data_IF_864199711564
#
_entry.id   IF_864199711564
#
_cell.length_a   1.000
_cell.length_b   1.000
_cell.length_c   1.000
_cell.angle_alpha   90.00
_cell.angle_beta   90.00
_cell.angle_gamma   90.00
#
_symmetry.space_group_name_H-M   'P 1'
#
loop_
_entity.id
_entity.type
_entity.pdbx_description
1 polymer ?
#
# COMPACT_ATOMS: atom_id res chain seq x y z
N UNK A 1 -21.02 -19.48 -6.53
CA UNK A 1 -19.60 -19.64 -6.52
C UNK A 1 -19.08 -20.64 -7.58
N UNK A 2 -18.59 -20.23 -8.91
CA UNK A 2 -17.96 -21.40 -9.52
C UNK A 2 -17.03 -22.11 -9.51
N UNK A 3 -17.64 -23.05 -8.69
CA UNK A 3 -15.70 -23.70 -8.11
C UNK A 3 -15.00 -24.85 -8.68
N UNK A 4 -16.07 -25.15 -9.89
CA UNK A 4 -15.34 -25.96 -10.88
C UNK A 4 -14.42 -25.36 -11.94
N UNK A 5 -14.46 -23.93 -12.03
CA UNK A 5 -13.55 -22.99 -12.74
C UNK A 5 -12.26 -22.71 -12.35
N UNK A 6 -13.14 -22.75 -10.58
CA UNK A 6 -11.59 -22.23 -9.59
C UNK A 6 -10.59 -23.64 -9.64
N UNK A 7 -11.13 -24.66 -9.39
CA UNK A 7 -10.42 -25.85 -9.56
C UNK A 7 -9.25 -26.20 -10.53
N UNK A 8 -10.40 -25.81 -11.87
CA UNK A 8 -9.86 -26.33 -13.18
C UNK A 8 -7.70 -25.23 -13.44
N UNK A 9 -8.52 -24.03 -12.71
CA UNK A 9 -7.39 -22.84 -12.77
C UNK A 9 -6.23 -23.47 -12.44
N UNK A 10 -6.86 -24.02 -10.98
CA UNK A 10 -5.71 -24.26 -9.65
C UNK A 10 -4.89 -25.47 -10.10
N UNK A 11 -5.70 -26.45 -11.52
CA UNK A 11 -4.64 -27.95 -12.03
C UNK A 11 -3.99 -26.89 -12.64
N UNK A 12 -4.10 -26.60 -13.86
CA UNK A 12 -3.81 -25.53 -14.98
C UNK A 12 -2.26 -25.44 -13.85
N UNK A 13 -2.54 -24.14 -12.95
CA UNK A 13 -1.16 -23.53 -12.48
C UNK A 13 -0.04 -24.14 -11.82
N UNK A 14 -0.55 -25.87 -11.57
CA UNK A 14 0.08 -26.32 -10.26
C UNK A 14 1.50 -27.13 -11.66
N UNK A 15 0.55 -27.13 -13.37
CA UNK A 15 1.00 -27.83 -14.23
C UNK A 15 2.30 -27.35 -14.97
N UNK A 16 2.45 -25.84 -14.45
CA UNK A 16 3.17 -25.05 -14.86
C UNK A 16 4.74 -25.38 -14.21
N UNK A 17 5.89 -24.65 -15.25
CA UNK A 17 6.93 -24.79 -15.03
C UNK A 17 7.53 -23.42 -14.56
N UNK A 18 8.68 -23.78 -13.47
CA UNK A 18 8.70 -22.31 -12.76
C UNK A 18 9.03 -21.29 -13.56
N UNK A 19 9.82 -21.13 -14.52
CA UNK A 19 9.70 -20.43 -15.26
C UNK A 19 8.45 -19.89 -16.12
N UNK A 20 7.42 -20.67 -16.44
CA UNK A 20 6.11 -20.30 -16.94
C UNK A 20 5.16 -19.63 -15.09
N UNK A 21 5.36 -20.12 -14.02
CA UNK A 21 4.66 -19.34 -13.04
C UNK A 21 5.36 -18.07 -12.72
N UNK A 22 6.65 -17.35 -12.72
CA UNK A 22 6.80 -16.39 -12.59
C UNK A 22 6.14 -15.46 -13.57
N UNK A 23 6.20 -16.03 -15.13
CA UNK A 23 5.46 -15.48 -15.90
C UNK A 23 3.90 -14.59 -15.80
N UNK A 24 3.07 -15.81 -15.13
CA UNK A 24 1.63 -15.62 -14.83
C UNK A 24 1.68 -15.05 -13.46
N UNK A 25 2.48 -14.80 -12.63
CA UNK A 25 2.77 -13.97 -11.56
C UNK A 25 3.20 -12.21 -12.41
N UNK A 26 4.07 -12.14 -12.99
CA UNK A 26 4.27 -10.70 -13.39
C UNK A 26 3.08 -10.13 -14.02
N UNK A 27 2.29 -11.04 -14.95
CA UNK A 27 1.11 -10.70 -15.51
C UNK A 27 -0.07 -10.65 -14.47
N UNK A 28 -0.25 -11.20 -13.46
CA UNK A 28 -1.67 -11.24 -12.70
C UNK A 28 -1.25 -10.10 -11.28
N UNK A 29 -0.20 -10.44 -10.88
CA UNK A 29 0.63 -9.68 -9.89
C UNK A 29 1.11 -8.71 -11.10
N UNK A 30 0.25 -7.57 -11.67
CA UNK A 30 0.94 -6.28 -11.75
C UNK A 30 1.61 -6.06 -10.49
N UNK A 31 2.51 -5.81 -9.61
CA UNK A 31 3.11 -5.20 -8.57
C UNK A 31 2.28 -3.86 -8.82
N UNK A 32 1.32 -4.13 -8.22
CA UNK A 32 0.01 -3.04 -7.90
C UNK A 32 0.83 -1.75 -7.31
N UNK A 33 0.75 -0.81 -8.38
CA UNK A 33 1.36 0.25 -9.24
C UNK A 33 1.61 0.17 -7.48
N UNK A 34 2.95 0.68 -6.95
CA UNK A 34 2.71 1.06 -5.39
C UNK A 34 2.66 2.83 -5.50
N UNK A 35 1.78 2.84 -4.84
CA UNK A 35 1.22 4.56 -4.76
C UNK A 35 2.69 5.85 -4.39
N UNK A 36 3.05 5.84 -5.58
CA UNK A 36 4.20 7.06 -5.38
C UNK A 36 4.14 7.78 -3.92
N UNK A 37 6.02 7.91 -3.44
CA UNK A 37 5.83 8.91 -2.20
C UNK A 37 5.04 10.08 -2.51
N UNK A 38 4.21 10.95 -3.49
CA UNK A 38 3.29 11.80 -3.88
C UNK A 38 2.32 11.65 -3.63
N UNK A 39 1.88 10.22 -4.25
CA UNK A 39 0.45 10.22 -4.08
C UNK A 39 0.30 9.43 -2.57
N UNK A 40 0.95 9.16 -1.78
CA UNK A 40 0.99 8.78 -0.60
C UNK A 40 0.50 10.49 0.54
N UNK A 41 1.30 11.11 0.12
CA UNK A 41 1.30 12.58 0.45
C UNK A 41 -0.11 13.36 0.45
N UNK A 42 -0.47 12.94 -1.09
CA UNK A 42 -1.52 13.81 -1.39
C UNK A 42 -2.91 12.60 -0.17
N UNK A 43 -3.63 11.68 -0.68
CA UNK A 43 -4.06 10.95 0.47
C UNK A 43 -3.97 10.96 1.84
N UNK A 44 -2.52 11.44 2.32
CA UNK A 44 -2.18 11.52 3.94
C UNK A 44 -3.02 13.19 4.09
N UNK A 45 -2.70 13.97 3.01
CA UNK A 45 -3.02 15.07 2.90
C UNK A 45 -4.75 15.54 2.90
N UNK A 46 -5.44 14.71 2.12
CA UNK A 46 -6.90 14.68 1.60
C UNK A 46 -7.34 13.97 3.12
N UNK A 47 -6.94 13.09 3.24
CA UNK A 47 -7.50 12.54 4.57
C UNK A 47 -7.60 12.59 6.43
N UNK A 48 -6.82 13.78 6.31
CA UNK A 48 -6.96 14.78 7.30
C UNK A 48 -6.20 14.76 8.77
N UNK A 49 -4.93 12.78 8.16
CA UNK A 49 -4.01 12.12 9.25
C UNK A 49 -2.66 13.17 9.53
N UNK A 50 -2.63 14.89 9.20
CA UNK A 50 -1.95 15.50 9.68
C UNK A 50 -2.51 16.76 9.99
N UNK A 51 -3.93 16.70 10.42
CA UNK A 51 -4.88 17.54 11.71
C UNK A 51 -4.29 18.17 12.91
N UNK A 52 -3.51 16.87 13.83
CA UNK A 52 -2.88 16.76 14.84
C UNK A 52 -2.19 17.87 14.47
N UNK A 53 -1.22 18.18 13.82
CA UNK A 53 -0.39 19.36 13.87
C UNK A 53 -0.43 20.75 13.91
N UNK A 54 -2.24 20.75 13.74
CA UNK A 54 -2.92 22.42 13.63
C UNK A 54 -3.22 23.08 14.74
N UNK A 55 -3.35 21.70 15.74
CA UNK A 55 -3.67 22.14 17.35
C UNK A 55 -2.02 21.31 18.13
N UNK A 56 -1.60 20.95 17.71
CA UNK A 56 -0.07 20.34 18.56
C UNK A 56 -0.30 21.63 19.81
N UNK A 57 0.26 21.28 20.81
CA UNK A 57 0.26 21.72 22.20
C UNK A 57 1.61 22.13 22.46
N UNK A 58 2.22 23.30 22.47
CA UNK A 58 3.39 23.67 23.05
C UNK A 58 3.92 23.27 24.23
N UNK A 59 4.68 22.22 23.94
CA UNK A 59 5.32 21.62 25.28
C UNK A 59 6.83 22.51 25.12
N UNK A 60 7.01 23.13 24.09
CA UNK A 60 8.27 23.75 24.28
C UNK A 60 8.29 25.72 24.01
N UNK A 61 8.67 26.86 24.49
CA UNK A 61 8.81 27.84 24.63
C UNK A 61 9.43 28.49 23.16
N UNK A 62 9.07 29.37 22.03
CA UNK A 62 10.11 29.89 20.70
C UNK A 62 10.41 30.72 21.06
N UNK A 63 11.09 30.92 22.76
CA UNK A 63 11.50 32.17 23.09
C UNK A 63 13.37 31.06 23.70
N UNK A 64 13.15 30.44 23.96
CA UNK A 64 14.01 29.76 24.69
C UNK A 64 14.50 28.20 24.46
N UNK A 65 13.01 27.56 24.15
CA UNK A 65 12.90 26.42 24.10
C UNK A 65 12.77 25.60 25.15
N UNK A 66 12.64 26.21 26.64
CA UNK A 66 12.53 25.92 27.89
C UNK A 66 10.96 25.04 28.15
N UNK A 67 10.54 24.22 28.36
CA UNK A 67 9.53 23.89 28.75
C UNK A 67 8.50 24.58 29.11
N UNK A 68 6.73 24.97 28.52
CA UNK A 68 5.76 25.14 29.26
C UNK A 68 5.26 24.68 30.34
#
# INVERSE_FOLDING_TARGET
MNTKLVDSLVQIILSLSQEERNLLETKLFVDGVEPSTKELMQLAKNGSSFDFLEDEPDIYTSQDGEPV
#
